data_IF_709669927409
#
_entry.id   IF_709669927409
#
_cell.length_a   1.000
_cell.length_b   1.000
_cell.length_c   1.000
_cell.angle_alpha   90.00
_cell.angle_beta   90.00
_cell.angle_gamma   90.00
#
_symmetry.space_group_name_H-M   'P 1'
#
loop_
_entity.id
_entity.type
_entity.pdbx_description
1 polymer ?
#
# COMPACT_ATOMS: atom_id res chain seq x y z
N UNK A 1 14.72 25.59 -11.90
CA UNK A 1 14.75 25.78 -9.91
C UNK A 1 14.83 24.28 -9.60
N UNK A 2 14.74 23.49 -9.84
CA UNK A 2 15.11 21.85 -10.04
C UNK A 2 16.21 21.17 -9.70
N UNK A 3 17.39 21.72 -11.04
CA UNK A 3 18.78 21.26 -10.08
C UNK A 3 19.51 22.20 -9.53
N UNK A 4 18.99 23.30 -9.29
CA UNK A 4 19.80 23.52 -7.53
C UNK A 4 19.35 22.66 -6.49
N UNK A 5 18.10 22.31 -6.44
CA UNK A 5 17.65 21.48 -5.32
C UNK A 5 18.45 20.24 -5.07
N UNK A 6 18.69 19.90 -6.41
CA UNK A 6 19.02 18.51 -6.43
C UNK A 6 21.04 18.48 -5.74
N UNK A 7 21.35 19.40 -6.47
CA UNK A 7 23.08 20.39 -6.03
C UNK A 7 22.74 20.27 -4.41
N UNK A 8 21.49 20.75 -3.98
CA UNK A 8 21.50 20.78 -2.40
C UNK A 8 20.99 19.20 -1.95
N UNK A 9 20.26 18.54 -2.44
CA UNK A 9 20.33 16.87 -1.46
C UNK A 9 22.10 16.03 -1.65
N UNK A 10 22.99 16.37 -2.28
CA UNK A 10 23.88 15.75 -2.24
C UNK A 10 24.62 16.67 -1.23
N UNK A 11 24.67 17.55 -1.21
CA UNK A 11 25.43 18.30 -0.23
C UNK A 11 24.87 18.16 1.58
N UNK A 12 23.70 17.90 1.65
CA UNK A 12 22.82 17.30 2.61
C UNK A 12 23.20 16.15 3.18
N UNK A 13 23.33 15.18 2.01
CA UNK A 13 24.18 13.65 2.52
C UNK A 13 25.33 13.65 2.87
N UNK A 14 26.64 14.30 2.02
CA UNK A 14 27.33 14.63 2.77
C UNK A 14 27.73 15.46 4.36
N UNK A 15 26.98 16.50 4.21
CA UNK A 15 26.81 16.94 5.86
C UNK A 15 26.23 16.00 6.85
N UNK A 16 24.91 15.23 6.70
CA UNK A 16 24.95 13.97 7.22
C UNK A 16 25.42 13.06 7.53
N UNK A 17 26.52 12.37 7.11
CA UNK A 17 28.08 11.88 7.28
C UNK A 17 28.74 12.42 8.25
N UNK A 18 29.01 13.39 8.23
CA UNK A 18 29.94 14.27 9.27
C UNK A 18 29.63 14.35 10.78
N UNK A 19 27.90 14.25 10.77
CA UNK A 19 27.61 14.49 11.73
C UNK A 19 28.16 13.37 13.05
N UNK A 20 28.38 14.16 14.02
CA UNK A 20 28.65 13.13 15.28
C UNK A 20 28.11 12.18 15.99
N UNK A 21 26.86 12.28 15.66
CA UNK A 21 25.93 11.47 16.54
C UNK A 21 24.98 10.85 14.59
N UNK A 22 25.26 9.22 14.76
CA UNK A 22 24.68 8.60 13.81
C UNK A 22 23.22 7.98 14.61
N UNK A 23 22.28 8.68 13.93
CA UNK A 23 20.54 7.98 14.16
C UNK A 23 20.60 6.83 13.34
N UNK A 24 19.97 5.92 13.84
CA UNK A 24 19.82 4.71 13.06
C UNK A 24 18.03 4.71 13.44
N UNK A 25 17.62 5.08 12.01
CA UNK A 25 16.19 5.62 11.75
C UNK A 25 15.48 3.92 11.78
N UNK A 26 16.50 2.69 11.42
CA UNK A 26 15.48 1.69 11.12
C UNK A 26 15.56 1.25 12.44
N UNK A 27 15.83 1.55 13.56
CA UNK A 27 15.34 1.10 14.99
C UNK A 27 14.16 2.34 15.81
N UNK A 28 13.92 3.33 14.74
CA UNK A 28 12.60 4.56 15.24
C UNK A 28 12.10 3.47 15.36
N UNK A 29 10.75 3.75 16.42
CA UNK A 29 9.42 3.24 16.96
C UNK A 29 8.31 3.82 15.38
N UNK A 30 8.85 4.80 14.83
CA UNK A 30 7.41 5.50 14.09
C UNK A 30 7.91 4.72 12.57
N UNK A 31 9.19 4.78 12.35
CA UNK A 31 10.03 3.76 11.32
C UNK A 31 9.25 2.15 11.09
N UNK A 32 9.67 1.17 11.94
CA UNK A 32 8.66 -0.12 12.45
C UNK A 32 6.96 0.01 12.15
N UNK A 33 6.20 1.45 12.67
CA UNK A 33 5.16 1.50 12.70
C UNK A 33 4.75 1.46 11.26
N UNK A 34 5.78 2.66 10.59
CA UNK A 34 5.48 2.88 9.09
C UNK A 34 5.39 1.21 8.32
N UNK A 35 6.40 0.65 8.57
CA UNK A 35 6.71 -0.80 7.62
C UNK A 35 5.56 -1.75 7.92
N UNK A 36 4.79 -2.04 9.10
CA UNK A 36 4.02 -2.34 9.31
C UNK A 36 2.57 -2.27 8.74
N UNK A 37 2.31 -0.57 8.95
CA UNK A 37 1.21 -0.24 7.90
C UNK A 37 1.29 -0.37 6.36
N UNK A 38 2.95 -0.70 5.99
CA UNK A 38 2.87 -0.62 4.40
C UNK A 38 2.84 -2.30 3.92
N UNK A 39 3.08 -2.86 4.82
CA UNK A 39 2.70 -4.25 4.37
C UNK A 39 1.21 -4.36 4.96
N UNK A 40 0.14 -4.20 5.83
CA UNK A 40 -0.96 -4.27 5.99
C UNK A 40 -1.87 -3.91 4.81
N UNK A 41 -1.20 -2.33 4.20
CA UNK A 41 -1.61 -1.81 2.77
C UNK A 41 -1.74 -2.90 1.46
N UNK A 42 -0.64 -3.52 1.68
CA UNK A 42 0.06 -4.27 0.48
C UNK A 42 -1.13 -5.16 0.70
N UNK A 43 -1.23 -6.18 2.09
CA UNK A 43 -1.72 -7.57 1.78
C UNK A 43 -3.24 -6.93 1.61
N UNK A 44 -3.82 -6.07 1.87
CA UNK A 44 -5.27 -5.33 1.95
C UNK A 44 -5.42 -4.84 0.02
N UNK A 45 -4.49 -4.72 -0.42
CA UNK A 45 -4.57 -4.16 -1.84
C UNK A 45 -4.64 -5.41 -2.72
N UNK A 46 -3.43 -6.96 -2.38
CA UNK A 46 -3.55 -7.55 -3.26
C UNK A 46 -4.74 -8.63 -3.26
N UNK A 47 -5.31 -8.68 -2.09
CA UNK A 47 -6.86 -9.08 -1.76
C UNK A 47 -7.63 -8.65 -2.00
N UNK A 48 -7.74 -7.28 -2.82
CA UNK A 48 -8.87 -6.61 -3.26
C UNK A 48 -8.51 -6.58 -5.08
N UNK A 49 -7.28 -6.56 -5.52
CA UNK A 49 -7.06 -6.93 -6.60
C UNK A 49 -7.38 -8.69 -6.98
N UNK A 50 -7.30 -9.32 -6.08
CA UNK A 50 -7.71 -10.66 -5.80
C UNK A 50 -9.43 -10.85 -6.17
N UNK A 51 -9.99 -10.32 -5.73
CA UNK A 51 -11.62 -9.97 -5.25
C UNK A 51 -12.09 -9.28 -7.02
N UNK A 52 -11.31 -8.53 -7.59
CA UNK A 52 -11.53 -7.90 -8.48
C UNK A 52 -11.78 -8.93 -9.32
N UNK A 53 -10.37 -9.47 -10.06
CA UNK A 53 -10.06 -10.78 -10.61
C UNK A 53 -10.92 -11.55 -10.67
N UNK A 54 -11.99 -12.52 -9.67
CA UNK A 54 -12.17 -13.29 -9.20
C UNK A 54 -14.24 -12.36 -9.57
N UNK A 55 -14.09 -11.44 -8.97
CA UNK A 55 -15.37 -10.55 -9.73
C UNK A 55 -15.67 -11.01 -11.37
N UNK A 56 -14.86 -10.31 -11.82
CA UNK A 56 -14.36 -10.30 -13.08
C UNK A 56 -14.79 -11.37 -14.13
N UNK A 57 -14.28 -12.65 -13.64
CA UNK A 57 -14.34 -14.01 -13.89
C UNK A 57 -15.65 -14.31 -13.72
N UNK A 58 -16.50 -13.98 -13.06
CA UNK A 58 -17.89 -14.33 -13.22
C UNK A 58 -18.74 -15.38 -12.61
N UNK A 59 -17.35 -16.55 -12.50
CA UNK A 59 -17.82 -17.60 -11.99
C UNK A 59 -17.87 -17.79 -10.23
N UNK A 60 -17.78 -16.77 -9.43
CA UNK A 60 -17.79 -17.36 -7.78
C UNK A 60 -19.35 -16.68 -7.37
N UNK A 61 -19.67 -16.99 -5.97
CA UNK A 61 -20.51 -16.51 -5.64
C UNK A 61 -19.98 -15.13 -4.55
N UNK A 62 -20.17 -13.96 -4.31
CA UNK A 62 -19.43 -13.11 -3.30
C UNK A 62 -19.59 -13.60 -2.06
N UNK A 63 -20.10 -14.88 -1.78
CA UNK A 63 -19.89 -15.21 -0.11
C UNK A 63 -18.61 -16.38 -0.73
N UNK A 64 -18.28 -16.79 -1.20
CA UNK A 64 -16.77 -17.85 -1.83
C UNK A 64 -15.66 -16.55 -1.91
N UNK A 65 -16.05 -15.42 -2.50
CA UNK A 65 -14.87 -14.67 -2.51
C UNK A 65 -14.88 -14.23 -1.38
N UNK A 66 -15.47 -13.37 -1.04
CA UNK A 66 -15.40 -13.23 0.67
C UNK A 66 -14.50 -14.46 1.47
N UNK A 67 -14.95 -15.60 1.53
CA UNK A 67 -13.85 -16.71 2.25
C UNK A 67 -12.75 -16.95 1.68
N UNK A 68 -12.17 -16.96 0.18
CA UNK A 68 -11.15 -16.92 -0.08
C UNK A 68 -9.99 -15.82 0.02
N UNK A 69 -10.40 -14.67 0.06
CA UNK A 69 -9.60 -13.55 -0.38
C UNK A 69 -9.90 -12.56 1.60
N UNK A 70 -10.70 -13.78 2.24
CA UNK A 70 -11.00 -13.30 3.65
C UNK A 70 -11.01 -11.91 3.82
N UNK A 71 -12.05 -11.18 3.27
CA UNK A 71 -12.53 -10.08 3.31
C UNK A 71 -13.83 -9.84 3.77
N UNK A 72 -14.63 -9.20 4.62
CA UNK A 72 -16.09 -8.78 4.74
C UNK A 72 -16.95 -8.70 3.57
N UNK A 73 -18.18 -9.66 4.28
CA UNK A 73 -18.91 -9.79 3.04
C UNK A 73 -19.49 -8.12 2.44
N UNK A 74 -19.67 -7.21 3.24
CA UNK A 74 -19.93 -5.85 3.21
C UNK A 74 -18.92 -5.20 2.15
N UNK A 75 -17.54 -5.68 2.58
CA UNK A 75 -16.75 -5.18 1.51
C UNK A 75 -16.86 -5.49 0.05
N UNK A 76 -16.94 -6.72 0.33
CA UNK A 76 -17.06 -7.05 -0.98
C UNK A 76 -18.10 -6.54 -2.07
N UNK A 77 -19.54 -6.39 -1.31
CA UNK A 77 -20.33 -5.94 -2.12
C UNK A 77 -19.96 -4.49 -2.35
N UNK A 78 -19.26 -3.47 -1.69
CA UNK A 78 -18.97 -2.65 -2.43
C UNK A 78 -18.01 -2.70 -3.07
N UNK A 79 -17.54 -2.81 -3.18
CA UNK A 79 -16.45 -3.41 -4.25
C UNK A 79 -17.15 -3.93 -5.65
N UNK A 80 -18.29 -4.74 -5.59
CA UNK A 80 -19.42 -4.95 -6.94
C UNK A 80 -19.97 -3.71 -7.37
N UNK A 81 -20.30 -2.98 -6.23
CA UNK A 81 -21.08 -1.18 -6.61
C UNK A 81 -19.73 -0.56 -7.33
N UNK A 82 -18.82 -0.71 -6.88
CA UNK A 82 -17.65 0.47 -7.40
C UNK A 82 -16.99 -0.15 -8.96
N UNK A 83 -17.56 -1.55 -9.25
CA UNK A 83 -16.62 -2.37 -10.37
C UNK A 83 -18.18 -1.80 -11.55
N UNK A 84 -19.35 -2.02 -11.05
CA UNK A 84 -20.47 -1.58 -11.92
C UNK A 84 -20.37 0.14 -12.64
N UNK A 85 -19.61 0.44 -11.90
CA UNK A 85 -19.61 1.92 -12.32
C UNK A 85 -18.56 2.26 -13.34
N UNK A 86 -17.91 1.32 -13.68
CA UNK A 86 -16.62 1.50 -14.53
C UNK A 86 -17.06 1.16 -16.00
N UNK A 87 -18.68 0.58 -15.99
CA UNK A 87 -18.51 -0.04 -17.82
C UNK A 87 -19.96 1.06 -17.60
N UNK A 88 -19.27 2.40 -18.08
CA UNK A 88 -20.00 3.13 -18.59
C UNK A 88 -19.05 3.43 -19.93
#
# INVERSE_FOLDING_TARGET
>A
MLSRLRKLEEAVIEESKNMPITYDITQDKYYKQGEARGEARGILKTKIDTALTMLKAGKYLVSEIAVITGLSKKKVEELTHLSSYTKE
#
